data_IF_588898399107
#
_entry.id   IF_588898399107
#
_cell.length_a   1.000
_cell.length_b   1.000
_cell.length_c   1.000
_cell.angle_alpha   90.00
_cell.angle_beta   90.00
_cell.angle_gamma   90.00
#
_symmetry.space_group_name_H-M   'P 1'
#
loop_
_entity.id
_entity.type
_entity.pdbx_description
1 polymer ?
#
# COMPACT_ATOMS: atom_id res chain seq x y z
N UNK A 1 -22.81 -0.93 2.72
CA UNK A 1 -21.70 -1.29 3.65
C UNK A 1 -20.63 -1.69 3.18
N UNK A 2 -19.75 -1.44 2.67
CA UNK A 2 -18.57 -1.71 1.44
C UNK A 2 -17.31 -1.26 1.36
N UNK A 3 -16.05 -1.67 1.18
CA UNK A 3 -15.06 -0.69 0.27
C UNK A 3 -15.00 -0.69 -0.66
N UNK A 4 -14.17 0.20 -0.91
CA UNK A 4 -13.95 0.32 -2.49
C UNK A 4 -11.96 0.92 -2.08
N UNK A 5 -11.26 0.18 -2.89
CA UNK A 5 -9.88 0.48 -3.37
C UNK A 5 -9.04 0.12 -4.71
N UNK A 6 -8.55 1.86 -5.02
CA UNK A 6 -8.60 1.80 -6.42
C UNK A 6 -6.70 1.87 -6.59
N UNK A 7 -6.02 1.51 -7.09
CA UNK A 7 -4.49 2.09 -7.41
C UNK A 7 -4.19 1.55 -8.29
N UNK A 8 -3.06 2.85 -9.04
CA UNK A 8 -2.63 3.12 -10.45
C UNK A 8 -1.10 3.42 -9.82
N UNK A 9 -0.13 2.27 -10.52
CA UNK A 9 1.11 2.60 -10.38
C UNK A 9 1.74 0.75 -10.28
N UNK A 10 3.00 1.15 -10.30
CA UNK A 10 3.48 -0.16 -10.13
C UNK A 10 3.10 -1.07 -9.14
N UNK A 11 2.84 -2.64 -9.26
CA UNK A 11 2.66 -3.65 -8.50
C UNK A 11 0.95 -2.99 -8.21
N UNK A 12 -0.23 -2.42 -8.82
CA UNK A 12 -1.01 -2.00 -8.43
C UNK A 12 -1.56 -3.24 -7.81
N UNK A 13 -2.20 -3.80 -8.60
CA UNK A 13 -2.51 -5.30 -8.59
C UNK A 13 -1.85 -6.12 -7.01
N UNK A 14 -0.96 -6.25 -6.84
CA UNK A 14 -1.12 -7.14 -5.53
C UNK A 14 -1.02 -5.95 -4.09
N UNK A 15 -1.25 -4.10 -4.16
CA UNK A 15 -0.96 -3.27 -3.24
C UNK A 15 -2.97 -3.47 -3.05
N UNK A 16 -3.59 -3.41 -3.82
CA UNK A 16 -5.05 -3.81 -3.80
C UNK A 16 -5.08 -4.55 -3.46
N UNK A 17 -4.98 -6.32 -3.29
CA UNK A 17 -4.87 -7.36 -2.60
C UNK A 17 -4.37 -7.34 -1.53
N UNK A 18 -3.13 -6.48 -1.06
CA UNK A 18 -2.68 -7.12 0.21
C UNK A 18 -3.56 -5.61 0.86
N UNK A 19 -4.01 -4.47 0.31
CA UNK A 19 -4.83 -3.56 1.71
C UNK A 19 -6.08 -4.14 1.64
N UNK A 20 -6.93 -4.99 0.93
CA UNK A 20 -7.76 -5.83 0.85
C UNK A 20 -7.88 -6.97 2.33
N UNK A 21 -6.92 -7.24 2.09
CA UNK A 21 -6.76 -8.52 3.38
C UNK A 21 -6.28 -7.78 4.39
N UNK A 22 -5.75 -6.82 4.81
CA UNK A 22 -5.23 -6.09 6.05
C UNK A 22 -6.61 -5.67 6.75
N UNK A 23 -7.36 -4.90 5.44
CA UNK A 23 -8.49 -4.73 6.08
C UNK A 23 -9.65 -5.45 6.72
N UNK A 24 -9.54 -6.91 6.21
CA UNK A 24 -10.03 -7.69 6.63
C UNK A 24 -9.73 -8.56 7.81
N UNK A 25 -8.53 -8.40 8.20
CA UNK A 25 -7.71 -8.47 9.76
C UNK A 25 -8.05 -7.70 10.48
N UNK A 26 -7.91 -6.32 10.49
CA UNK A 26 -8.43 -5.41 11.57
C UNK A 26 -9.28 -4.70 11.61
N UNK A 27 -10.36 -5.01 10.75
CA UNK A 27 -11.27 -4.57 10.82
C UNK A 27 -12.74 -5.60 11.47
N UNK A 28 -13.97 -4.62 11.58
CA UNK A 28 -15.27 -5.16 12.42
C UNK A 28 -16.07 -4.10 11.50
N UNK A 29 -17.59 -5.20 10.99
CA UNK A 29 -18.48 -4.67 10.20
C UNK A 29 -18.89 -5.41 9.13
N UNK A 30 -18.99 -5.12 7.88
CA UNK A 30 -19.61 -5.35 6.50
C UNK A 30 -18.24 -5.67 5.65
N UNK A 31 -17.20 -6.31 6.05
CA UNK A 31 -16.19 -6.94 5.26
C UNK A 31 -15.46 -8.51 5.13
N UNK A 32 -14.90 -9.21 4.21
CA UNK A 32 -14.55 -10.34 4.20
C UNK A 32 -15.68 -11.46 3.14
N UNK A 33 -16.81 -10.68 2.75
CA UNK A 33 -17.99 -11.64 2.29
C UNK A 33 -17.34 -11.33 0.31
N UNK A 34 -18.17 -10.69 -0.35
CA UNK A 34 -18.27 -10.37 -1.21
C UNK A 34 -17.14 -9.59 -1.65
N UNK A 35 -16.21 -10.08 -2.97
CA UNK A 35 -15.19 -9.07 -3.69
C UNK A 35 -15.19 -9.33 -5.36
N UNK A 36 -15.36 -8.22 -5.69
CA UNK A 36 -15.24 -8.07 -7.22
C UNK A 36 -14.06 -7.48 -7.66
N UNK A 37 -13.23 -7.67 -7.90
CA UNK A 37 -11.43 -7.37 -8.39
C UNK A 37 -11.60 -7.18 -10.01
N UNK A 38 -10.77 -6.54 -10.72
CA UNK A 38 -10.35 -6.51 -11.78
C UNK A 38 -9.13 -5.40 -11.93
N UNK A 39 -7.95 -6.18 -12.44
CA UNK A 39 -7.00 -5.36 -13.03
C UNK A 39 -6.59 -5.09 -14.59
N UNK A 40 -6.01 -4.03 -15.19
CA UNK A 40 -4.99 -3.42 -16.53
C UNK A 40 -3.75 -4.18 -16.49
N UNK A 41 -3.43 -5.44 -17.13
CA UNK A 41 -2.12 -5.99 -16.83
C UNK A 41 -1.15 -4.81 -17.68
N UNK A 42 0.13 -4.82 -17.22
CA UNK A 42 0.81 -4.31 -18.49
C UNK A 42 1.08 -4.37 -19.93
N UNK A 43 0.40 -5.16 -20.14
CA UNK A 43 0.03 -5.56 -21.71
C UNK A 43 -1.39 -5.41 -22.34
N UNK A 44 -1.89 -4.61 -21.26
CA UNK A 44 -3.57 -3.94 -21.72
C UNK A 44 -4.54 -4.65 -21.71
N UNK A 45 -4.24 -5.95 -20.70
CA UNK A 45 -5.39 -6.54 -20.85
C UNK A 45 -6.05 -6.43 -19.28
N UNK A 46 -7.71 -6.68 -19.26
CA UNK A 46 -8.30 -6.65 -18.25
C UNK A 46 -8.74 -8.41 -17.62
N UNK A 47 -8.53 -8.09 -16.48
CA UNK A 47 -8.18 -9.49 -16.05
C UNK A 47 -9.14 -9.41 -14.58
N UNK A 48 -10.54 -10.50 -13.91
CA UNK A 48 -11.20 -9.84 -13.12
C UNK A 48 -11.21 -11.52 -11.95
N UNK A 49 -11.30 -10.78 -11.25
CA UNK A 49 -11.68 -11.81 -10.04
C UNK A 49 -12.81 -11.70 -9.44
N UNK A 50 -13.74 -12.81 -8.58
CA UNK A 50 -14.58 -12.64 -7.82
C UNK A 50 -14.89 -13.82 -7.04
N UNK A 51 -15.59 -13.55 -5.47
CA UNK A 51 -15.72 -14.26 -4.42
C UNK A 51 -16.75 -13.68 -3.90
N UNK A 52 -18.17 -14.75 -3.79
CA UNK A 52 -19.63 -14.27 -2.68
C UNK A 52 -18.85 -14.13 -1.55
N UNK A 53 -18.13 -15.22 -0.63
CA UNK A 53 -17.63 -15.51 0.52
C UNK A 53 -16.15 -15.73 0.65
N UNK A 54 -15.70 -14.74 2.07
CA UNK A 54 -14.45 -15.05 2.01
C UNK A 54 -13.26 -14.37 1.79
N UNK A 55 -13.61 -13.26 1.43
CA UNK A 55 -12.99 -12.02 0.44
C UNK A 55 -12.02 -11.98 -0.17
N UNK A 56 -10.70 -11.77 0.62
CA UNK A 56 -8.71 -11.87 -0.11
C UNK A 56 -8.92 -13.51 0.68
N UNK A 57 -9.62 -14.11 1.26
CA UNK A 57 -9.01 -15.69 1.34
C UNK A 57 -9.85 -16.67 0.69
N UNK A 58 -10.37 -15.78 -0.03
CA UNK A 58 -11.15 -16.77 -1.64
C UNK A 58 -11.07 -16.27 -3.24
N UNK A 59 -10.67 -15.07 -3.11
CA UNK A 59 -10.61 -14.23 -4.10
C UNK A 59 -9.68 -14.89 -4.99
N UNK A 60 -8.42 -15.60 -5.13
CA UNK A 60 -7.67 -15.88 -6.06
C UNK A 60 -7.31 -17.71 -5.34
N UNK A 61 -7.10 -18.44 -6.45
CA UNK A 61 -6.89 -20.00 -5.83
C UNK A 61 -5.34 -20.19 -7.02
N UNK A 62 -4.85 -21.11 -6.21
CA UNK A 62 -3.76 -21.87 -6.88
C UNK A 62 -4.07 -23.34 -6.57
N UNK A 63 -4.19 -24.59 -7.54
CA UNK A 63 -4.82 -25.20 -7.53
C UNK A 63 -6.11 -25.84 -6.39
N UNK A 64 -5.88 -26.29 -5.63
CA UNK A 64 -7.20 -26.54 -4.70
C UNK A 64 -6.93 -25.53 -3.15
N UNK A 65 -5.61 -24.76 -3.93
CA UNK A 65 -5.45 -23.88 -2.65
C UNK A 65 -6.00 -22.63 -2.49
N UNK A 66 -6.26 -21.82 -1.51
CA UNK A 66 -7.42 -20.68 -1.58
C UNK A 66 -6.61 -19.48 -0.49
N UNK A 67 -6.91 -18.01 -1.16
CA UNK A 67 -6.53 -16.93 0.02
C UNK A 67 -4.68 -17.09 -0.50
N UNK A 68 -4.32 -17.14 -1.58
CA UNK A 68 -2.66 -17.02 -2.28
C UNK A 68 -3.05 -15.71 -2.83
N UNK A 69 -2.10 -15.57 -2.95
CA UNK A 69 -1.40 -13.91 -3.59
C UNK A 69 -2.21 -13.93 -4.80
N UNK A 70 -2.23 -12.79 -5.67
CA UNK A 70 -2.88 -12.73 -7.08
C UNK A 70 -1.90 -13.35 -7.91
N UNK A 71 -2.07 -14.20 -9.22
CA UNK A 71 -1.08 -14.19 -9.98
C UNK A 71 0.17 -13.22 -10.68
N UNK A 72 0.88 -13.75 -11.30
CA UNK A 72 2.15 -12.82 -11.47
C UNK A 72 1.63 -11.81 -11.87
N UNK A 73 0.47 -11.86 -13.53
CA UNK A 73 0.81 -10.70 -14.10
C UNK A 73 -0.61 -9.53 -13.56
N UNK A 74 -1.39 -10.31 -12.98
CA UNK A 74 -2.20 -9.33 -11.93
C UNK A 74 -1.71 -8.81 -10.79
N UNK A 75 -0.84 -9.18 -9.99
CA UNK A 75 0.20 -8.83 -9.03
C UNK A 75 0.83 -7.43 -9.23
N UNK A 76 1.35 -7.79 -10.52
CA UNK A 76 2.04 -6.47 -11.38
C UNK A 76 1.84 -5.60 -11.80
N UNK A 77 -0.15 -5.75 -11.91
CA UNK A 77 -0.72 -4.73 -13.32
C UNK A 77 -0.47 -3.56 -12.34
N UNK A 78 -0.39 -2.25 -13.63
CA UNK A 78 -0.56 -0.98 -13.33
C UNK A 78 -1.81 -0.67 -12.90
N UNK A 79 -2.76 -1.28 -12.61
CA UNK A 79 -4.10 -0.63 -12.32
C UNK A 79 -4.80 -1.47 -11.92
N UNK A 80 -5.30 -1.35 -10.67
CA UNK A 80 -6.56 -2.21 -10.13
C UNK A 80 -7.45 -1.69 -9.12
N UNK A 81 -9.08 -2.78 -9.21
CA UNK A 81 -9.34 -1.93 -8.24
C UNK A 81 -9.90 -3.10 -7.75
N UNK A 82 -10.35 -2.74 -6.38
CA UNK A 82 -11.78 -3.94 -5.49
C UNK A 82 -12.56 -2.93 -4.92
N UNK A 83 -14.08 -3.70 -4.85
CA UNK A 83 -15.31 -3.87 -4.20
C UNK A 83 -15.39 -4.69 -3.35
N UNK A 84 -15.37 -4.95 -1.85
CA UNK A 84 -16.04 -5.99 -0.93
C UNK A 84 -16.80 -5.03 -0.04
N UNK A 85 -17.38 -6.91 0.33
CA UNK A 85 -18.52 -6.29 1.57
C UNK A 85 -18.35 -7.45 2.30
N UNK A 86 -19.32 -7.79 2.85
CA UNK A 86 -20.48 -9.09 3.59
C UNK A 86 -20.88 -9.55 2.54
N UNK A 87 -21.25 -10.91 2.83
CA UNK A 87 -21.47 -11.86 1.65
C UNK A 87 -22.86 -12.07 1.11
N UNK A 88 -23.06 -12.44 -0.19
CA UNK A 88 -23.92 -12.65 -1.06
C UNK A 88 -24.77 -11.68 -1.31
N UNK A 89 -23.82 -10.77 -2.52
CA UNK A 89 -24.70 -10.09 -3.56
C UNK A 89 -25.46 -10.28 -4.60
N UNK A 90 -26.46 -9.39 -4.99
CA UNK A 90 -26.45 -9.93 -6.09
C UNK A 90 -25.50 -9.74 -7.72
N UNK A 91 -25.84 -11.41 -7.83
CA UNK A 91 -24.95 -11.30 -9.37
C UNK A 91 -25.93 -10.67 -10.29
N UNK A 92 -24.78 -10.50 -11.57
CA UNK A 92 -22.93 -10.55 -11.73
C UNK A 92 -22.37 -9.47 -10.77
N UNK A 93 -21.17 -10.04 -10.05
CA UNK A 93 -20.72 -9.45 -9.18
C UNK A 93 -19.87 -8.36 -9.69
N UNK A 94 -19.74 -8.36 -11.29
CA UNK A 94 -18.86 -7.35 -11.69
C UNK A 94 -19.28 -6.09 -12.06
N UNK A 95 -21.21 -6.18 -12.03
CA UNK A 95 -21.97 -5.13 -12.00
C UNK A 95 -21.28 -3.86 -10.92
N UNK A 96 -20.47 -4.14 -9.53
CA UNK A 96 -20.15 -3.19 -8.66
C UNK A 96 -18.87 -2.66 -9.19
N UNK A 97 -18.23 -3.04 -10.08
CA UNK A 97 -16.83 -2.71 -11.11
C UNK A 97 -16.96 -2.45 -12.27
N UNK A 98 -17.24 -1.51 -12.68
CA UNK A 98 -17.25 -1.42 -14.39
C UNK A 98 -15.96 -1.31 -14.87
N UNK A 99 -15.88 -2.09 -15.51
CA UNK A 99 -13.86 -1.71 -16.43
C UNK A 99 -13.68 -2.16 -17.88
N UNK A 100 -13.15 -1.01 -18.73
CA UNK A 100 -12.83 -1.50 -20.10
C UNK A 100 -10.89 -1.45 -20.16
N UNK A 101 -10.68 -2.01 -20.83
CA UNK A 101 -9.16 -2.37 -20.51
C UNK A 101 -8.32 -1.21 -21.01
N UNK A 102 -8.59 -0.52 -22.18
CA UNK A 102 -8.20 0.85 -22.97
C UNK A 102 -8.99 2.20 -22.37
N UNK A 103 -10.18 2.51 -21.16
CA UNK A 103 -10.16 3.21 -20.83
C UNK A 103 -9.96 3.47 -19.06
N UNK A 104 -10.06 2.35 -18.35
CA UNK A 104 -9.94 2.66 -17.04
C UNK A 104 -10.97 1.18 -16.19
N UNK A 105 -10.85 1.59 -14.74
CA UNK A 105 -11.49 0.87 -13.85
C UNK A 105 -12.55 2.23 -12.76
N UNK A 106 -13.72 1.84 -12.63
CA UNK A 106 -14.57 2.85 -11.40
C UNK A 106 -15.59 1.75 -11.14
N UNK A 107 -14.53 1.77 -9.56
CA UNK A 107 -15.14 1.15 -8.19
C UNK A 107 -16.10 1.80 -7.55
N UNK A 108 -16.01 1.38 -6.10
CA UNK A 108 -16.21 2.60 -5.23
C UNK A 108 -16.40 1.49 -3.68
N UNK A 109 -18.04 2.32 -3.05
CA UNK A 109 -18.54 2.03 -1.98
C UNK A 109 -19.98 2.58 -2.21
N UNK A 110 -20.95 1.73 -1.05
CA UNK A 110 -21.72 1.74 -1.18
C UNK A 110 -23.31 1.25 -2.18
N UNK A 111 -23.51 2.33 -3.25
CA UNK A 111 -24.46 1.77 -4.49
C UNK A 111 -23.56 2.05 -6.02
N UNK A 112 -22.32 1.57 -5.98
CA UNK A 112 -21.73 2.21 -7.21
C UNK A 112 -22.74 1.84 -8.52
N UNK A 113 -23.47 0.77 -8.75
CA UNK A 113 -24.11 0.08 -9.53
C UNK A 113 -25.37 0.79 -9.66
N UNK A 114 -25.85 1.79 -9.11
CA UNK A 114 -26.97 2.44 -9.02
C UNK A 114 -27.32 3.13 -10.50
N UNK A 115 -28.94 2.62 -10.91
CA UNK A 115 -29.38 3.31 -11.77
C UNK A 115 -29.44 4.76 -12.15
N UNK A 116 -28.93 5.50 -12.77
CA UNK A 116 -28.90 7.17 -12.97
C UNK A 116 -30.11 7.54 -13.93
N UNK A 117 -30.34 8.59 -13.99
CA UNK A 117 -31.79 9.19 -14.98
C UNK A 117 -31.75 8.62 -15.94
N UNK A 118 -30.59 8.23 -16.64
CA UNK A 118 -30.29 8.30 -18.34
C UNK A 118 -30.58 6.50 -18.15
N UNK A 119 -31.03 5.87 -17.41
CA UNK A 119 -30.61 4.26 -17.57
C UNK A 119 -29.98 4.05 -17.18
N UNK A 120 -28.79 4.33 -16.81
CA UNK A 120 -27.17 3.40 -16.75
C UNK A 120 -26.64 3.60 -15.22
N UNK A 121 -25.87 2.80 -15.13
CA UNK A 121 -25.27 2.60 -13.82
C UNK A 121 -24.34 3.46 -13.91
N UNK A 122 -24.05 4.50 -12.45
CA UNK A 122 -23.19 5.77 -12.08
C UNK A 122 -22.04 5.51 -12.59
N UNK A 123 -21.58 4.20 -11.83
CA UNK A 123 -20.23 4.15 -12.78
C UNK A 123 -19.99 3.64 -14.14
N UNK A 124 -20.79 3.04 -14.64
CA UNK A 124 -20.80 2.67 -15.87
C UNK A 124 -20.91 4.72 -16.79
N UNK A 125 -21.79 5.09 -16.68
CA UNK A 125 -21.62 6.76 -17.02
C UNK A 125 -20.73 7.38 -16.40
N UNK A 126 -19.51 7.21 -15.36
CA UNK A 126 -18.02 7.84 -15.61
C UNK A 126 -17.42 6.94 -16.07
N UNK A 127 -17.58 5.82 -16.46
CA UNK A 127 -16.37 5.36 -17.23
C UNK A 127 -17.00 5.68 -18.77
N UNK A 128 -18.01 5.67 -18.87
CA UNK A 128 -18.26 6.40 -20.55
C UNK A 128 -17.51 8.01 -20.63
N UNK A 129 -17.69 8.97 -18.99
CA UNK A 129 -17.21 9.94 -19.40
C UNK A 129 -15.71 9.97 -19.82
N UNK A 130 -14.97 9.07 -18.74
CA UNK A 130 -13.60 8.59 -19.26
C UNK A 130 -13.47 8.12 -20.69
N UNK A 131 -14.51 7.41 -20.72
CA UNK A 131 -13.71 6.97 -22.54
C UNK A 131 -14.12 8.41 -23.33
N UNK A 132 -14.72 9.22 -23.22
CA UNK A 132 -15.15 10.47 -24.19
C UNK A 132 -13.43 11.55 -24.04
N UNK A 133 -12.38 10.52 -23.22
CA UNK A 133 -11.05 11.51 -22.83
C UNK A 133 -11.19 12.37 -21.67
N UNK A 134 -12.11 12.58 -20.86
CA UNK A 134 -12.11 13.08 -19.37
C UNK A 134 -11.02 12.23 -18.48
N UNK A 135 -10.44 12.91 -17.70
CA UNK A 135 -9.27 12.74 -16.91
C UNK A 135 -10.68 11.99 -15.41
N UNK A 136 -9.93 11.19 -14.60
CA UNK A 136 -11.08 10.46 -13.98
C UNK A 136 -11.63 11.79 -13.03
N UNK A 137 -11.09 12.87 -12.08
CA UNK A 137 -11.96 13.32 -11.36
C UNK A 137 -12.74 14.33 -12.14
N UNK A 138 -12.84 14.98 -13.38
CA UNK A 138 -13.66 15.24 -14.00
C UNK A 138 -15.28 14.49 -14.58
N UNK A 139 -14.86 13.61 -14.78
CA UNK A 139 -15.72 12.62 -15.19
C UNK A 139 -16.34 12.02 -14.02
N UNK A 140 -15.72 12.08 -12.49
CA UNK A 140 -16.80 11.72 -11.86
C UNK A 140 -17.73 13.05 -11.10
N UNK A 141 -17.08 13.89 -11.20
CA UNK A 141 -17.90 15.16 -11.21
C UNK A 141 -18.77 15.68 -11.95
N UNK A 142 -18.48 15.13 -13.08
CA UNK A 142 -19.64 15.40 -14.23
C UNK A 142 -20.69 14.20 -14.10
N UNK A 143 -20.48 13.26 -13.41
CA UNK A 143 -21.59 12.14 -13.27
C UNK A 143 -22.22 12.41 -11.89
N UNK A 144 -21.57 12.93 -10.93
CA UNK A 144 -22.11 12.93 -9.59
C UNK A 144 -22.53 14.55 -8.89
N UNK A 145 -21.91 15.32 -9.71
CA UNK A 145 -22.57 16.86 -8.78
C UNK A 145 -23.85 17.02 -9.30
N UNK A 146 -24.66 16.33 -10.41
CA UNK A 146 -26.13 16.54 -11.39
C UNK A 146 -26.86 15.69 -10.66
N UNK A 147 -26.27 14.74 -9.55
CA UNK A 147 -27.23 13.58 -9.16
C UNK A 147 -26.72 13.27 -7.39
N UNK A 148 -27.38 14.81 -7.02
CA UNK A 148 -26.95 14.68 -5.54
C UNK A 148 -27.28 13.76 -4.30
N UNK A 149 -28.42 13.26 -5.02
CA UNK A 149 -29.26 12.09 -3.93
C UNK A 149 -28.76 11.02 -4.24
N UNK A 150 -27.92 10.39 -5.61
CA UNK A 150 -27.34 8.98 -5.48
C UNK A 150 -26.85 8.77 -4.02
N UNK A 151 -27.26 7.55 -3.95
CA UNK A 151 -26.44 6.52 -3.11
C UNK A 151 -25.23 5.99 -3.47
N UNK A 152 -23.86 6.85 -4.04
CA UNK A 152 -22.75 5.93 -4.44
C UNK A 152 -21.83 7.24 -4.07
N UNK A 153 -20.70 6.56 -3.57
CA UNK A 153 -19.20 6.72 -3.60
C UNK A 153 -18.00 6.25 -4.53
N UNK A 154 -17.87 7.21 -5.36
CA UNK A 154 -16.99 6.17 -6.51
C UNK A 154 -15.33 6.67 -6.78
N UNK A 155 -14.10 5.64 -6.99
CA UNK A 155 -13.28 5.70 -7.31
C UNK A 155 -13.14 5.12 -8.98
N UNK A 156 -12.51 6.00 -9.17
CA UNK A 156 -12.45 6.33 -10.88
C UNK A 156 -10.72 6.02 -11.33
N UNK A 157 -10.15 5.23 -12.29
CA UNK A 157 -8.90 5.26 -12.48
C UNK A 157 -8.30 5.06 -14.08
N UNK A 158 -7.63 5.15 -14.71
CA UNK A 158 -7.17 4.06 -15.89
C UNK A 158 -5.89 4.72 -16.34
N UNK A 159 -5.46 3.95 -17.46
CA UNK A 159 -4.43 4.53 -18.50
C UNK A 159 -4.49 6.08 -18.96
N UNK A 160 -3.84 7.11 -18.14
CA UNK A 160 -4.03 8.18 -19.03
C UNK A 160 -4.96 9.09 -18.79
N UNK A 161 -5.94 8.42 -17.11
CA UNK A 161 -6.85 9.30 -16.70
C UNK A 161 -6.54 9.72 -15.24
N UNK A 162 -5.43 9.11 -15.11
CA UNK A 162 -5.34 9.39 -13.94
C UNK A 162 -6.03 8.51 -12.67
N UNK A 163 -6.18 8.76 -11.35
CA UNK A 163 -7.16 8.37 -10.47
C UNK A 163 -7.59 9.41 -8.99
N UNK A 164 -9.08 9.01 -8.95
CA UNK A 164 -10.07 10.27 -8.38
C UNK A 164 -10.93 9.30 -7.37
N UNK A 165 -11.15 9.80 -6.48
CA UNK A 165 -12.36 9.52 -5.84
C UNK A 165 -13.34 10.13 -5.22
N UNK A 166 -15.03 10.10 -5.20
CA UNK A 166 -15.72 11.38 -5.11
C UNK A 166 -16.95 10.68 -4.89
N UNK A 167 -17.32 11.47 -3.27
CA UNK A 167 -18.67 10.79 -2.78
C UNK A 167 -19.77 11.72 -3.07
N UNK A 168 -20.82 11.37 -3.66
CA UNK A 168 -21.95 11.87 -3.38
C UNK A 168 -22.61 13.14 -2.42
N UNK A 169 -23.46 13.71 -2.66
CA UNK A 169 -23.56 14.81 -1.46
C UNK A 169 -24.19 14.03 -0.21
N UNK A 170 -25.53 13.06 -0.82
CA UNK A 170 -26.28 11.97 0.23
C UNK A 170 -24.98 11.36 1.09
N UNK A 171 -24.05 10.92 0.51
CA UNK A 171 -22.97 10.01 0.86
C UNK A 171 -22.12 10.87 1.70
N UNK A 172 -21.64 11.81 1.52
CA UNK A 172 -20.88 12.81 2.19
C UNK A 172 -21.39 13.15 4.21
N UNK A 173 -22.80 12.91 3.78
CA UNK A 173 -23.31 13.55 4.83
C UNK A 173 -23.97 11.77 6.16
N UNK A 174 -23.06 10.84 5.67
CA UNK A 174 -22.64 9.93 6.53
C UNK A 174 -21.69 9.78 7.82
N UNK A 175 -22.42 9.69 9.17
CA UNK A 175 -21.46 9.61 10.00
C UNK A 175 -20.30 8.36 10.26
N UNK A 176 -20.53 7.19 9.28
CA UNK A 176 -20.02 6.02 9.03
C UNK A 176 -18.91 5.81 7.92
N UNK A 177 -18.56 7.35 7.30
CA UNK A 177 -17.45 7.31 6.12
C UNK A 177 -16.13 7.16 6.74
N UNK A 178 -15.41 6.29 5.88
CA UNK A 178 -13.57 6.87 6.19
C UNK A 178 -13.48 6.85 4.63
N UNK A 179 -12.33 7.44 4.48
CA UNK A 179 -11.85 7.66 3.02
C UNK A 179 -10.50 8.17 3.23
N UNK A 180 -9.17 8.20 2.56
CA UNK A 180 -7.96 8.17 2.27
C UNK A 180 -7.33 8.35 0.97
N UNK A 181 -6.14 9.01 0.44
CA UNK A 181 -5.63 8.61 -0.52
C UNK A 181 -3.69 9.23 -0.27
N UNK A 182 -3.47 8.96 -1.41
CA UNK A 182 -1.94 8.76 -1.44
C UNK A 182 -1.21 9.08 -2.64
N UNK A 183 -0.24 9.48 -2.80
CA UNK A 183 0.40 9.34 -4.48
C UNK A 183 2.35 9.61 -3.67
N UNK A 184 2.83 8.40 -4.42
CA UNK A 184 4.39 8.23 -4.16
C UNK A 184 4.83 7.68 -5.38
N UNK A 185 6.10 8.27 -5.57
CA UNK A 185 7.29 7.91 -6.91
C UNK A 185 6.62 7.17 -7.85
N UNK A 186 5.18 7.52 -8.76
CA UNK A 186 4.03 7.33 -9.49
C UNK A 186 3.80 6.28 -9.34
N UNK A 187 3.33 6.19 -8.33
CA UNK A 187 2.19 5.27 -7.30
C UNK A 187 1.26 6.25 -6.76
N UNK A 188 -0.43 6.28 -6.74
CA UNK A 188 -1.07 6.40 -5.90
C UNK A 188 -2.22 5.34 -5.79
N UNK A 189 -2.69 6.07 -4.59
CA UNK A 189 -3.82 4.54 -3.97
C UNK A 189 -5.02 6.01 -3.57
N UNK A 190 -6.57 5.26 -3.46
CA UNK A 190 -7.53 6.29 -3.05
C UNK A 190 -8.44 5.03 -2.75
N UNK A 191 -9.57 4.71 -1.45
CA UNK A 191 -9.53 3.93 -0.39
C UNK A 191 -10.86 4.95 -0.61
N UNK A 192 -12.19 4.28 -0.24
CA UNK A 192 -13.72 5.05 0.66
C UNK A 192 -14.50 3.34 1.21
N UNK A 193 -14.63 3.33 2.15
CA UNK A 193 -15.27 3.09 2.81
C UNK A 193 -16.74 3.65 3.89
N UNK A 194 -17.81 2.61 4.12
CA UNK A 194 -18.40 2.95 5.24
C UNK A 194 -19.03 2.07 5.63
N UNK A 195 -19.24 1.77 6.96
CA UNK A 195 -19.57 0.83 7.70
C UNK A 195 -18.96 -0.25 8.13
N UNK A 196 -17.88 0.32 8.25
CA UNK A 196 -16.39 -0.69 8.56
C UNK A 196 -16.24 0.05 9.80
N UNK A 197 -15.23 -0.47 10.32
CA UNK A 197 -14.68 0.58 11.85
C UNK A 197 -13.20 -0.66 11.80
N UNK A 198 -11.96 0.20 12.42
CA UNK A 198 -12.47 1.44 12.49
C UNK A 198 -12.03 2.66 11.61
N UNK A 199 -13.16 3.89 12.22
CA UNK A 199 -13.92 4.55 10.97
C UNK A 199 -12.82 5.49 10.06
N UNK A 200 -12.07 6.29 11.10
CA UNK A 200 -10.95 7.02 10.90
C UNK A 200 -9.56 6.34 10.14
N UNK A 201 -9.41 5.60 10.88
CA UNK A 201 -7.36 4.91 10.92
C UNK A 201 -7.60 3.98 9.73
N UNK A 202 -8.48 3.38 9.05
CA UNK A 202 -8.81 2.38 8.72
C UNK A 202 -8.27 2.24 6.73
N UNK A 203 -8.47 3.59 6.11
CA UNK A 203 -8.28 4.15 5.08
C UNK A 203 -7.00 4.58 5.22
N UNK A 204 -6.22 5.78 6.17
CA UNK A 204 -5.04 5.68 6.09
C UNK A 204 -4.32 4.43 6.54
N UNK A 205 -4.51 3.48 7.01
CA UNK A 205 -3.61 2.37 6.95
C UNK A 205 -3.68 1.49 5.80
N UNK A 206 -4.71 1.51 5.44
CA UNK A 206 -4.73 0.69 4.04
C UNK A 206 -4.20 1.78 2.67
N UNK A 207 -3.37 2.74 2.90
CA UNK A 207 -3.17 3.43 1.58
C UNK A 207 -1.65 3.38 2.15
N UNK A 208 -0.71 3.65 3.74
CA UNK A 208 0.45 3.25 3.84
C UNK A 208 0.82 1.82 3.66
N UNK A 209 -0.13 1.17 3.50
CA UNK A 209 -0.07 -0.61 3.01
C UNK A 209 0.33 -0.61 1.56
N UNK A 210 -0.52 0.01 0.92
CA UNK A 210 -0.79 0.03 -0.25
C UNK A 210 0.65 0.82 -0.95
N UNK A 211 0.64 1.68 -0.30
CA UNK A 211 2.26 2.55 -1.05
C UNK A 211 3.36 1.62 -0.74
N UNK A 212 3.58 1.46 0.68
CA UNK A 212 4.76 0.09 0.58
C UNK A 212 4.78 -1.13 -0.23
N UNK A 213 3.77 -1.42 -0.28
CA UNK A 213 3.31 -2.44 -1.67
C UNK A 213 3.70 -1.96 -3.40
N UNK A 214 3.92 -0.57 -3.62
CA UNK A 214 3.71 -0.15 -4.44
C UNK A 214 4.68 0.03 -4.86
N UNK A 215 5.81 1.04 -3.89
CA UNK A 215 6.88 1.68 -3.94
C UNK A 215 7.97 1.06 -2.76
N UNK A 216 8.07 -0.29 -2.59
CA UNK A 216 8.81 -0.53 -1.54
C UNK A 216 10.37 0.15 -1.50
N UNK A 217 10.71 0.57 0.06
CA UNK A 217 11.71 0.96 0.05
C UNK A 217 13.18 0.26 -0.61
N UNK A 218 13.94 0.82 -1.73
CA UNK A 218 14.78 0.44 -2.11
C UNK A 218 16.46 0.14 -1.55
N UNK A 219 16.80 -1.12 -0.82
CA UNK A 219 17.83 -1.39 -0.21
C UNK A 219 18.66 -0.82 -1.00
N UNK A 220 19.83 -0.12 -1.43
CA UNK A 220 20.77 0.37 -2.28
C UNK A 220 22.10 -0.69 -1.57
N UNK A 221 21.97 -0.94 -0.54
CA UNK A 221 22.89 -2.51 -0.39
C UNK A 221 22.23 -2.99 1.21
N UNK A 222 23.45 -3.94 1.64
CA UNK A 222 23.51 -4.22 3.58
C UNK A 222 24.79 -3.81 3.71
N UNK A 223 24.51 -3.79 4.70
CA UNK A 223 26.41 -3.63 5.48
C UNK A 223 25.83 -5.29 6.64
N UNK A 224 26.90 -6.27 6.81
CA UNK A 224 27.32 -6.83 7.39
C UNK A 224 27.91 -6.47 8.95
N UNK A 225 27.28 -6.46 9.92
CA UNK A 225 27.03 -6.34 11.43
C UNK A 225 27.71 -7.21 12.42
N UNK A 226 29.08 -7.59 12.94
CA UNK A 226 28.88 -8.70 13.51
C UNK A 226 29.19 -8.66 15.16
N UNK A 227 28.87 -9.58 16.20
CA UNK A 227 29.52 -9.73 17.43
C UNK A 227 30.84 -9.63 16.98
N UNK A 228 31.09 -8.27 18.35
CA UNK A 228 32.91 -8.28 18.42
C UNK A 228 32.96 -6.77 17.34
N UNK A 229 32.42 -5.90 16.55
CA UNK A 229 32.28 -5.16 16.16
C UNK A 229 32.65 -4.18 16.92
N UNK A 230 33.49 -3.08 17.15
CA UNK A 230 34.04 -1.99 18.06
C UNK A 230 32.82 -0.87 17.95
N UNK A 231 32.20 -0.57 19.25
CA UNK A 231 31.94 0.67 19.34
C UNK A 231 32.89 1.89 19.55
N UNK A 232 32.49 3.09 19.25
CA UNK A 232 33.69 4.16 19.16
C UNK A 232 32.30 5.47 19.53
N UNK A 233 33.32 6.34 20.40
CA UNK A 233 32.26 7.58 21.37
C UNK A 233 32.69 8.75 20.26
N UNK A 234 31.49 9.50 19.16
CA UNK A 234 31.67 10.72 18.14
C UNK A 234 30.61 10.98 18.16
N UNK A 235 30.88 12.61 17.72
CA UNK A 235 29.39 13.33 17.89
C UNK A 235 28.28 13.26 17.16
N UNK A 236 28.61 12.01 15.83
CA UNK A 236 26.93 11.25 15.48
C UNK A 236 27.38 9.90 15.43
N UNK A 237 26.25 9.44 15.03
CA UNK A 237 25.87 8.10 14.97
C UNK A 237 26.46 7.79 13.62
N UNK A 238 27.10 6.42 12.94
CA UNK A 238 27.65 6.18 12.06
C UNK A 238 27.75 4.86 12.08
N UNK A 239 27.71 3.96 11.10
CA UNK A 239 28.31 2.63 10.55
C UNK A 239 29.43 2.25 9.90
N UNK A 240 30.62 2.36 9.98
CA UNK A 240 31.64 2.54 9.53
C UNK A 240 31.99 1.21 8.75
N UNK A 241 32.13 1.47 7.23
CA UNK A 241 32.07 -0.10 6.64
C UNK A 241 33.31 -0.34 5.63
N UNK A 242 34.51 -1.31 6.28
CA UNK A 242 35.05 -1.37 5.22
C UNK A 242 34.65 -1.83 3.67
N UNK A 243 35.60 -2.35 2.81
CA UNK A 243 35.29 -2.44 1.33
C UNK A 243 34.97 -3.80 1.00
N UNK A 244 34.89 -4.37 2.05
CA UNK A 244 34.32 -6.13 1.87
C UNK A 244 32.76 -5.65 2.87
N UNK A 245 32.23 -4.64 2.98
CA UNK A 245 30.90 -4.36 2.94
C UNK A 245 30.77 -4.92 4.70
N UNK A 246 31.96 -5.26 5.36
CA UNK A 246 31.17 -5.52 6.47
C UNK A 246 31.38 -3.93 7.53
N UNK A 247 31.12 -3.86 8.84
CA UNK A 247 31.35 -2.91 9.59
C UNK A 247 32.54 -3.28 10.11
N UNK A 248 33.28 -2.47 10.18
CA UNK A 248 34.30 -2.29 10.83
C UNK A 248 34.30 -1.66 12.40
N UNK A 249 33.66 -0.36 12.60
CA UNK A 249 33.61 -0.40 13.17
C UNK A 249 31.87 0.56 13.71
N UNK A 250 31.34 1.01 14.79
CA UNK A 250 30.38 1.61 15.10
C UNK A 250 30.41 2.91 15.93
N UNK A 251 30.12 4.54 15.31
CA UNK A 251 30.51 5.21 15.78
C UNK A 251 29.02 5.59 16.45
N UNK A 252 28.69 6.15 18.07
CA UNK A 252 28.31 6.18 19.10
C UNK A 252 28.14 7.53 19.87
N UNK A 253 26.94 8.59 20.15
CA UNK A 253 27.03 9.63 20.33
C UNK A 253 27.35 9.41 22.46
N UNK A 254 26.28 7.70 22.55
CA UNK A 254 26.21 7.41 24.27
C UNK A 254 27.47 6.86 24.12
N UNK A 255 28.06 7.52 25.91
CA UNK A 255 29.50 7.41 25.88
C UNK A 255 29.17 6.06 27.01
N UNK A 256 27.68 5.72 27.51
CA UNK A 256 27.12 4.74 28.16
C UNK A 256 27.32 3.14 27.82
N UNK A 257 27.33 3.34 26.32
CA UNK A 257 27.38 1.83 25.77
C UNK A 257 29.12 1.89 25.72
N UNK A 258 29.83 2.50 26.12
CA UNK A 258 31.29 2.01 26.06
C UNK A 258 32.02 1.27 27.31
N UNK A 259 31.06 0.80 28.06
CA UNK A 259 31.21 0.21 29.80
C UNK A 259 30.24 -0.31 30.23
N UNK A 260 30.47 -1.59 30.59
CA UNK A 260 29.39 -2.27 31.29
C UNK A 260 28.67 -2.83 29.92
N UNK A 261 27.69 -3.66 30.48
CA UNK A 261 26.20 -4.39 29.37
C UNK A 261 25.02 -3.72 29.02
N UNK A 262 24.86 -3.05 27.85
CA UNK A 262 23.76 -2.84 27.75
C UNK A 262 22.60 -3.32 26.53
N UNK A 263 21.12 -3.95 27.07
CA UNK A 263 20.62 -3.86 25.66
C UNK A 263 20.41 -2.47 24.81
N UNK A 264 20.30 -2.31 23.97
CA UNK A 264 20.04 -0.88 23.10
C UNK A 264 20.30 -1.48 21.83
N UNK A 265 20.01 -0.27 20.93
CA UNK A 265 19.89 0.32 19.48
C UNK A 265 21.38 0.49 19.36
N UNK A 266 22.35 -0.41 18.76
CA UNK A 266 24.01 0.38 18.61
C UNK A 266 24.04 0.99 17.15
N UNK A 267 22.32 0.30 16.16
CA UNK A 267 22.53 0.42 14.84
C UNK A 267 21.00 0.81 14.78
N UNK A 268 20.96 2.26 14.82
CA UNK A 268 19.53 2.81 15.26
C UNK A 268 18.93 2.84 13.41
N UNK A 269 17.55 3.17 13.24
CA UNK A 269 16.75 3.01 12.17
C UNK A 269 17.68 4.34 11.80
N UNK A 270 17.63 4.64 10.09
CA UNK A 270 18.22 6.07 9.48
C UNK A 270 19.92 6.16 9.78
N UNK A 271 20.66 5.46 10.55
CA UNK A 271 22.09 5.72 11.26
C UNK A 271 22.85 5.37 9.33
N UNK A 272 23.76 6.45 9.18
CA UNK A 272 24.46 6.80 7.90
C UNK A 272 25.25 5.87 8.22
N UNK A 273 25.24 4.40 7.10
CA UNK A 273 25.99 3.88 6.46
C UNK A 273 27.42 4.51 5.83
N UNK A 274 28.68 4.49 6.20
CA UNK A 274 29.76 4.91 5.68
C UNK A 274 30.86 4.52 5.16
N UNK A 275 31.81 5.03 4.12
CA UNK A 275 32.74 3.99 3.97
C UNK A 275 33.65 5.30 3.55
N UNK A 276 35.05 5.25 4.05
CA UNK A 276 36.12 5.67 3.33
C UNK A 276 35.29 7.72 3.80
N UNK A 277 34.72 8.41 4.59
CA UNK A 277 34.06 9.26 5.14
C UNK A 277 32.93 9.44 3.47
N UNK A 278 32.76 8.73 2.85
CA UNK A 278 31.61 9.21 1.87
C UNK A 278 30.29 8.20 2.38
N UNK A 279 29.19 8.71 2.35
CA UNK A 279 27.65 8.54 2.46
C UNK A 279 27.23 7.01 1.65
N UNK A 280 26.86 5.94 2.14
CA UNK A 280 26.66 4.78 0.82
C UNK A 280 25.02 5.42 1.15
N UNK A 281 24.62 5.53 2.37
CA UNK A 281 22.97 5.39 2.93
C UNK A 281 22.38 5.61 4.25
N UNK A 282 21.14 5.36 3.95
CA UNK A 282 20.63 5.26 5.66
C UNK A 282 20.21 3.94 6.12
N UNK A 283 20.57 3.17 6.94
CA UNK A 283 19.53 1.91 7.55
C UNK A 283 18.11 2.02 7.61
N UNK A 284 17.84 1.07 6.82
CA UNK A 284 16.16 0.82 6.87
C UNK A 284 15.73 -0.12 7.61
N UNK A 285 16.81 -0.79 8.80
CA UNK A 285 16.41 -1.43 9.90
C UNK A 285 17.41 -1.08 10.93
N UNK A 286 16.61 -1.58 12.28
CA UNK A 286 16.90 -1.25 13.44
C UNK A 286 16.87 -2.61 14.29
N UNK A 287 17.97 -3.47 14.40
CA UNK A 287 18.67 -4.57 15.31
C UNK A 287 18.38 -4.07 16.55
N UNK A 288 17.48 -4.67 17.72
CA UNK A 288 17.80 -4.97 19.09
C UNK A 288 19.60 -5.38 19.48
N UNK A 289 20.33 -4.78 20.47
CA UNK A 289 21.54 -5.31 20.42
C UNK A 289 21.91 -5.54 21.28
N UNK A 290 22.90 -6.23 22.08
CA UNK A 290 23.63 -5.86 23.15
C UNK A 290 25.18 -5.73 22.66
N UNK A 291 25.46 -4.83 23.80
CA UNK A 291 26.55 -3.74 23.90
C UNK A 291 27.59 -4.37 24.90
N UNK A 292 28.99 -5.07 25.27
CA UNK A 292 29.38 -5.18 26.52
C UNK A 292 30.88 -4.67 26.37
N UNK A 293 31.38 -3.38 26.98
CA UNK A 293 32.61 -2.68 27.29
C UNK A 293 32.96 -2.22 25.95
N UNK A 294 32.15 -1.87 25.01
CA UNK A 294 32.56 -0.89 23.69
C UNK A 294 32.27 -1.86 22.51
N UNK A 295 31.74 -3.33 22.65
CA UNK A 295 32.04 -4.04 21.57
C UNK A 295 30.71 -4.47 21.85
N UNK A 296 30.01 -4.75 20.58
CA UNK A 296 28.77 -5.65 20.38
C UNK A 296 28.85 -6.93 20.63
N UNK A 297 28.22 -7.56 21.36
CA UNK A 297 28.15 -9.37 21.75
C UNK A 297 27.06 -9.69 20.76
N UNK A 298 25.48 -9.03 20.78
CA UNK A 298 24.36 -9.72 19.89
C UNK A 298 23.74 -8.68 19.09
N UNK A 299 23.79 -9.63 17.69
CA UNK A 299 21.88 -8.49 17.02
C UNK A 299 20.96 -9.24 17.03
N UNK A 300 19.68 -9.19 17.94
CA UNK A 300 18.82 -9.81 17.83
C UNK A 300 18.55 -11.33 17.80
N UNK A 301 19.66 -11.80 19.05
CA UNK A 301 20.33 -12.99 19.48
C UNK A 301 20.92 -13.81 18.51
N UNK A 302 21.89 -12.39 16.79
CA UNK A 302 22.23 -13.66 16.27
C UNK A 302 23.70 -12.68 16.50
N UNK A 303 25.12 -13.59 16.02
CA UNK A 303 26.58 -13.35 15.73
C UNK A 303 26.50 -12.31 14.68
N UNK A 304 25.75 -12.53 13.73
CA UNK A 304 25.74 -11.84 12.14
C UNK A 304 24.71 -11.13 11.71
N UNK A 305 24.45 -9.84 11.36
CA UNK A 305 23.13 -9.49 10.45
C UNK A 305 23.69 -8.49 9.26
N UNK A 306 22.74 -9.16 8.22
CA UNK A 306 22.82 -7.82 7.20
C UNK A 306 22.15 -7.07 7.49
N UNK A 307 22.31 -5.48 7.68
CA UNK A 307 22.02 -4.61 8.07
C UNK A 307 21.58 -3.76 6.77
N UNK A 308 20.44 -3.99 6.12
CA UNK A 308 19.60 -3.17 4.92
C UNK A 308 20.04 -1.70 5.00
N UNK A 309 20.24 -0.70 4.10
CA UNK A 309 20.39 0.31 3.85
C UNK A 309 19.90 0.97 2.44
N UNK A 310 19.24 2.02 2.53
CA UNK A 310 18.63 3.01 1.31
C UNK A 310 19.41 4.01 0.85
N UNK A 311 19.29 4.81 -0.03
CA UNK A 311 19.79 6.08 -0.52
C UNK A 311 19.79 6.73 0.36
N UNK A 312 20.47 7.77 1.16
CA UNK A 312 19.88 8.76 1.84
C UNK A 312 18.86 9.83 1.04
N UNK A 313 17.65 9.87 1.35
CA UNK A 313 17.13 11.05 0.87
C UNK A 313 17.54 12.03 0.17
N UNK A 314 18.25 12.49 -1.06
CA UNK A 314 19.01 13.62 -1.36
C UNK A 314 18.32 14.36 -1.88
N UNK A 315 18.79 16.01 -1.17
CA UNK A 315 18.03 16.98 -2.32
C UNK A 315 18.88 16.39 -3.17
N UNK A 316 17.31 16.75 -4.19
CA UNK A 316 17.53 16.64 -5.91
C UNK A 316 17.30 18.07 -6.33
N UNK A 317 18.73 18.31 -6.70
CA UNK A 317 18.71 19.54 -8.00
C UNK A 317 17.60 19.44 -9.06
#
# INVERSE_FOLDING_TARGET
>A
MTIGIGAAGPRAGLAVYRALAAAERVAVGAIGGFAAFAAITADGRLVRAETQRGGSATLFTAGETTGVEPPPDVAQAPFAAVISSGPDRPVPLAQFLAADAAVGLVTGHRLPNTIGPDGRAVNAAVLAEMAGGAPAAAALSAVLSPLPDVDAGLIALGPGRGIAALDSRLVTQRPDLGAAGGAEDGAAVRILHNAIRPRLHLAPLLVEIALGVMVPAAAVGAVTVKAGTPLVLAEARRVVVGRNGAAEWIETDVAAHLRGRHNCAAVPLGTPVVRDGRLLGLTTMEPDTVVENAKLISLGGRTAVAVPYAAAAGEGS
#
